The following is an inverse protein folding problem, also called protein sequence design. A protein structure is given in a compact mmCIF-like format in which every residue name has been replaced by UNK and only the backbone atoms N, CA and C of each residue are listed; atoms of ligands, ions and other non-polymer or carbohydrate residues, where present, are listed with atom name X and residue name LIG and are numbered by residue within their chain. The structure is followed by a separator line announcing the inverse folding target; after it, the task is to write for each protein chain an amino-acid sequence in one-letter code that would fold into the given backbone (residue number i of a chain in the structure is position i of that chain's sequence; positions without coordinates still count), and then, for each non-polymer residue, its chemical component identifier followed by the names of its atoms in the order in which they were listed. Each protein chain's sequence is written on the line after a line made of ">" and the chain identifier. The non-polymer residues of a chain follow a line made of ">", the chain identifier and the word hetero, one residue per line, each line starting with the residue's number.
data_IF_526162702679
#
_entry.id   IF_526162702679
#
_cell.length_a   1.000
_cell.length_b   1.000
_cell.length_c   1.000
_cell.angle_alpha   90.00
_cell.angle_beta   90.00
_cell.angle_gamma   90.00
#
_symmetry.space_group_name_H-M   'P 1'
#
loop_
_entity.id
_entity.type
_entity.pdbx_description
1 polymer ?
#
# COMPACT_ATOMS: atom_id res chain seq x y z
N UNK A 1 -6.83 4.57 -8.54
CA UNK A 1 -5.22 5.32 -9.53
C UNK A 1 -4.51 4.07 -9.54
N UNK A 2 -4.62 3.18 -8.46
CA UNK A 2 -3.39 1.54 -8.64
C UNK A 2 -3.59 1.15 -9.72
N UNK A 3 -5.45 0.79 -10.29
CA UNK A 3 -5.70 0.19 -11.88
C UNK A 3 -4.88 0.74 -12.62
N UNK A 4 -4.39 1.89 -13.04
CA UNK A 4 -4.11 2.94 -13.85
C UNK A 4 -2.76 2.24 -13.98
N UNK A 5 -2.12 1.20 -13.18
CA UNK A 5 -0.64 1.19 -13.31
C UNK A 5 -0.55 -0.64 -13.71
N UNK A 6 -1.56 -1.13 -13.39
CA UNK A 6 -1.71 -2.84 -14.02
C UNK A 6 -1.86 -2.91 -15.83
N UNK A 7 -1.32 -3.71 -15.98
CA UNK A 7 -0.81 -4.13 -17.59
C UNK A 7 -1.79 -4.78 -17.93
N UNK A 8 -3.05 -4.64 -19.40
CA UNK A 8 -4.25 -5.35 -19.46
C UNK A 8 -3.84 -6.94 -19.22
N UNK A 9 -4.55 -7.89 -18.41
CA UNK A 9 -4.58 -9.34 -18.40
C UNK A 9 -3.35 -9.24 -16.84
N UNK A 10 -2.86 -8.13 -16.16
CA UNK A 10 -2.39 -8.75 -15.00
C UNK A 10 -3.68 -8.62 -13.85
N UNK A 11 -3.57 -9.70 -12.88
CA UNK A 11 -4.57 -10.03 -11.77
C UNK A 11 -4.85 -8.46 -11.22
N UNK A 12 -5.98 -8.44 -10.22
CA UNK A 12 -5.85 -7.14 -9.39
C UNK A 12 -4.40 -7.58 -8.32
N UNK A 13 -4.43 -6.38 -7.30
CA UNK A 13 -2.77 -6.34 -6.53
C UNK A 13 -3.32 -7.29 -4.91
N UNK A 14 -4.80 -6.84 -4.77
CA UNK A 14 -5.53 -7.07 -3.38
C UNK A 14 -6.03 -8.75 -3.69
N UNK A 15 -6.17 -9.60 -4.03
CA UNK A 15 -6.92 -11.12 -3.77
C UNK A 15 -5.58 -11.64 -2.87
N UNK A 16 -6.31 -12.44 -1.95
CA UNK A 16 -5.90 -12.79 -0.72
C UNK A 16 -4.92 -14.08 -1.57
N UNK A 17 -5.39 -14.43 -2.69
CA UNK A 17 -5.04 -15.89 -3.37
C UNK A 17 -3.99 -16.01 -4.24
N UNK A 18 -3.60 -14.48 -4.48
CA UNK A 18 -1.98 -14.09 -5.10
C UNK A 18 -1.00 -13.48 -4.27
N UNK A 19 -1.22 -13.13 -2.75
CA UNK A 19 -0.15 -12.46 -2.30
C UNK A 19 0.71 -13.18 -1.65
N UNK A 20 0.97 -14.73 -1.66
CA UNK A 20 1.72 -15.16 -1.01
C UNK A 20 3.15 -15.47 -2.53
N UNK A 21 2.66 -15.26 -4.01
CA UNK A 21 3.19 -15.03 -4.81
C UNK A 21 3.91 -13.95 -5.13
N UNK A 22 3.03 -12.55 -4.84
CA UNK A 22 3.52 -11.26 -4.68
C UNK A 22 4.34 -11.26 -3.62
N UNK A 23 4.39 -11.48 -2.29
CA UNK A 23 5.30 -11.35 -1.63
C UNK A 23 6.39 -12.42 -1.81
N UNK A 24 6.30 -13.20 -2.40
CA UNK A 24 7.47 -13.97 -3.26
C UNK A 24 8.79 -12.99 -4.07
N UNK A 25 7.52 -12.28 -5.08
CA UNK A 25 8.64 -11.35 -5.90
C UNK A 25 9.45 -10.28 -5.07
N UNK A 26 8.93 -9.27 -4.02
CA UNK A 26 9.06 -8.43 -3.01
C UNK A 26 10.54 -8.48 -3.40
N UNK A 27 11.51 -9.42 -3.03
CA UNK A 27 12.72 -9.65 -2.15
C UNK A 27 13.66 -8.93 -4.14
N UNK A 28 13.48 -9.74 -5.12
CA UNK A 28 13.82 -9.68 -5.88
C UNK A 28 13.52 -7.62 -6.88
N UNK A 29 11.59 -7.38 -6.35
CA UNK A 29 11.83 -5.90 -6.53
C UNK A 29 13.07 -5.00 -6.23
N UNK A 30 12.92 -5.27 -4.38
CA UNK A 30 13.93 -4.71 -3.80
C UNK A 30 15.08 -4.66 -4.25
N UNK A 31 15.57 -5.60 -4.58
CA UNK A 31 17.14 -5.80 -5.10
C UNK A 31 17.77 -5.28 -6.70
N UNK A 32 16.72 -5.22 -7.54
CA UNK A 32 16.61 -4.22 -8.79
C UNK A 32 16.72 -2.88 -8.45
N UNK A 33 16.05 -2.72 -7.37
CA UNK A 33 15.71 -0.94 -7.42
C UNK A 33 14.61 -1.26 -8.58
N UNK A 34 13.75 -1.66 -9.28
CA UNK A 34 12.67 -1.69 -9.65
C UNK A 34 11.23 -0.58 -8.91
N UNK A 35 10.88 0.62 -9.46
CA UNK A 35 10.15 1.07 -8.45
C UNK A 35 9.25 2.03 -9.74
N UNK A 36 7.55 2.33 -8.93
CA UNK A 36 6.97 3.52 -10.04
C UNK A 36 7.40 4.22 -9.31
N UNK A 37 7.32 5.51 -10.21
CA UNK A 37 7.47 7.20 -9.04
C UNK A 37 6.44 7.72 -9.19
N UNK A 38 5.56 8.62 -8.43
CA UNK A 38 4.38 8.80 -8.29
C UNK A 38 4.50 10.11 -9.79
N UNK A 39 3.12 10.74 -9.98
CA UNK A 39 1.66 10.27 -9.59
C UNK A 39 1.17 9.90 -10.60
N UNK A 40 0.26 9.03 -10.40
CA UNK A 40 -0.59 8.12 -11.84
C UNK A 40 -1.82 9.11 -12.02
N UNK A 41 -2.40 9.67 -10.66
CA UNK A 41 -3.43 10.86 -11.52
C UNK A 41 -3.23 12.43 -11.25
N UNK A 42 -2.39 12.89 -12.19
CA UNK A 42 -2.00 14.31 -12.02
C UNK A 42 -2.65 14.96 -11.02
N UNK A 43 -2.49 15.88 -10.34
CA UNK A 43 -2.92 17.13 -9.66
C UNK A 43 -3.18 16.56 -8.06
N UNK A 44 -3.34 15.01 -7.96
CA UNK A 44 -4.02 14.48 -6.52
C UNK A 44 -2.59 13.59 -5.74
N UNK A 45 -3.20 13.45 -4.66
CA UNK A 45 -2.03 12.78 -3.63
C UNK A 45 -0.84 13.86 -3.40
N UNK A 46 0.00 12.94 -2.58
CA UNK A 46 0.67 13.69 -2.30
C UNK A 46 2.13 14.48 -2.95
N UNK A 47 2.50 14.16 -4.20
CA UNK A 47 2.30 14.61 -5.02
C UNK A 47 2.25 15.35 -6.72
N UNK A 48 1.47 15.96 -6.62
CA UNK A 48 0.39 16.59 -7.42
C UNK A 48 1.02 17.26 -8.79
N UNK A 49 2.10 17.51 -8.66
CA UNK A 49 2.97 18.01 -9.87
C UNK A 49 3.56 16.91 -10.89
N UNK A 50 3.86 16.10 -10.02
CA UNK A 50 4.62 14.84 -10.49
C UNK A 50 3.92 14.22 -11.17
N UNK A 51 4.80 13.05 -12.46
CA UNK A 51 4.08 12.56 -13.25
C UNK A 51 4.59 11.09 -13.05
N UNK A 52 3.98 10.34 -13.36
CA UNK A 52 4.18 8.81 -13.31
C UNK A 52 5.34 8.14 -14.16
N UNK A 53 6.34 7.30 -14.15
CA UNK A 53 7.27 6.52 -15.18
C UNK A 53 8.01 5.60 -13.90
N UNK A 54 8.29 4.58 -14.36
CA UNK A 54 8.72 3.32 -14.08
C UNK A 54 10.42 3.39 -13.98
N UNK A 55 10.90 2.73 -13.12
CA UNK A 55 12.48 2.64 -13.15
C UNK A 55 12.47 1.63 -12.92
N UNK A 56 13.29 0.76 -13.85
CA UNK A 56 13.52 -0.73 -13.91
C UNK A 56 12.23 -1.77 -13.96
N UNK A 57 10.99 -1.40 -14.73
CA UNK A 57 9.90 -1.76 -15.07
C UNK A 57 9.91 -3.41 -15.03
N UNK A 58 9.15 -4.19 -13.93
CA UNK A 58 9.57 -5.49 -13.83
C UNK A 58 8.72 -6.03 -15.06
N UNK A 59 9.75 -7.02 -16.17
CA UNK A 59 8.50 -8.24 -16.90
C UNK A 59 7.81 -9.27 -16.31
N UNK A 60 8.17 -9.72 -15.00
CA UNK A 60 7.56 -10.72 -14.71
C UNK A 60 6.28 -10.19 -13.63
N UNK A 61 4.98 -10.65 -14.08
CA UNK A 61 4.01 -10.33 -13.31
C UNK A 61 3.41 -10.24 -12.22
N UNK A 62 4.34 -11.33 -11.41
CA UNK A 62 4.06 -10.89 -10.02
C UNK A 62 4.96 -9.98 -9.02
N UNK A 63 6.03 -9.71 -9.94
CA UNK A 63 7.20 -8.65 -9.63
C UNK A 63 6.47 -7.57 -9.98
N UNK A 64 5.73 -7.27 -11.30
CA UNK A 64 5.42 -6.04 -11.44
C UNK A 64 4.23 -5.26 -10.60
N UNK A 65 3.31 -6.29 -10.20
CA UNK A 65 2.04 -6.09 -9.01
C UNK A 65 2.54 -5.79 -7.83
N UNK A 66 3.57 -6.89 -7.06
CA UNK A 66 4.13 -6.70 -6.21
C UNK A 66 4.94 -5.44 -6.10
N UNK A 67 5.62 -4.56 -7.26
CA UNK A 67 5.80 -3.08 -7.53
C UNK A 67 4.83 -2.36 -7.18
N UNK A 68 3.76 -2.51 -7.47
CA UNK A 68 2.26 -1.39 -7.62
C UNK A 68 2.09 -1.47 -6.18
N UNK A 69 2.16 -2.43 -5.44
CA UNK A 69 1.61 -2.53 -3.65
C UNK A 69 2.35 -1.80 -2.93
N UNK A 70 4.29 -2.04 -3.34
CA UNK A 70 5.02 -1.03 -2.89
C UNK A 70 4.51 0.43 -2.71
N UNK A 71 4.45 0.61 -4.34
CA UNK A 71 3.81 2.23 -4.36
C UNK A 71 3.20 2.62 -3.63
N UNK A 72 2.09 1.74 -3.69
CA UNK A 72 0.83 2.05 -2.95
C UNK A 72 1.21 2.48 -1.19
N UNK A 73 2.17 1.48 -1.29
CA UNK A 73 2.21 1.65 0.48
C UNK A 73 3.44 3.19 0.63
N UNK A 74 4.16 3.45 -0.29
CA UNK A 74 4.87 4.66 0.07
C UNK A 74 3.86 5.85 -0.41
N UNK A 75 3.45 5.85 -0.95
CA UNK A 75 1.94 6.91 -0.89
C UNK A 75 1.08 7.36 -0.14
N UNK A 76 0.77 5.87 0.61
CA UNK A 76 0.30 5.99 1.74
C UNK A 76 1.20 6.32 2.85
N UNK A 77 2.71 6.09 2.96
CA UNK A 77 3.63 6.58 3.75
C UNK A 77 3.94 8.46 3.87
N UNK A 78 3.25 8.65 2.80
CA UNK A 78 3.96 10.00 2.36
C UNK A 78 2.59 10.75 2.97
N UNK A 79 1.61 10.59 2.35
CA UNK A 79 0.56 11.25 2.89
C UNK A 79 -0.06 10.97 4.15
N UNK A 80 0.85 9.79 5.17
CA UNK A 80 0.09 9.90 6.66
C UNK A 80 1.28 10.89 7.24
N UNK A 81 2.28 10.81 6.27
CA UNK A 81 2.96 12.10 7.04
C UNK A 81 3.20 13.50 6.78
N UNK A 82 1.78 13.80 5.53
CA UNK A 82 1.39 15.28 5.68
C UNK A 82 0.28 15.56 6.62
N UNK A 83 -0.41 14.70 6.97
CA UNK A 83 -1.51 14.97 8.18
C UNK A 83 -0.91 14.45 9.63
N UNK A 84 0.33 14.64 9.91
CA UNK A 84 1.30 13.94 10.97
C UNK A 84 0.75 12.85 11.70
N UNK A 85 0.25 11.67 10.81
CA UNK A 85 -0.71 10.23 11.29
C UNK A 85 0.74 9.59 12.12
N UNK A 86 -0.08 9.02 13.98
CA UNK A 86 0.92 8.95 14.28
C UNK A 86 0.12 7.07 15.19
N UNK A 87 1.39 6.53 16.08
CA UNK A 87 0.37 5.71 17.20
C UNK A 87 -0.10 4.52 16.49
N UNK A 88 -1.42 4.22 15.73
CA UNK A 88 -2.05 3.49 15.72
C UNK A 88 -2.52 3.45 14.50
N UNK A 89 -2.69 2.69 13.09
CA UNK A 89 -3.41 2.48 11.98
C UNK A 89 -3.84 2.02 11.59
N UNK A 90 -5.56 1.71 11.00
CA UNK A 90 -6.23 0.96 11.18
C UNK A 90 -6.53 0.77 9.30
N UNK A 91 -6.07 -0.56 9.00
CA UNK A 91 -6.10 -0.88 7.68
C UNK A 91 -7.44 -1.61 7.41
N UNK A 92 -8.89 -0.68 6.77
CA UNK A 92 -10.17 -1.89 6.19
C UNK A 92 -10.35 -1.61 4.51
N UNK A 93 -11.17 -1.85 4.50
CA UNK A 93 -11.83 -2.56 3.15
C UNK A 93 -10.82 -3.58 2.47
N UNK A 94 -10.57 -3.21 1.17
CA UNK A 94 -10.49 -3.91 -0.18
C UNK A 94 -8.77 -4.66 0.06
N UNK A 95 -7.83 -3.24 0.48
CA UNK A 95 -7.04 -3.27 0.68
C UNK A 95 -6.05 -3.55 2.20
N UNK A 96 -6.87 -4.10 2.86
CA UNK A 96 -6.87 -4.72 4.48
C UNK A 96 -6.19 -5.86 3.97
N UNK A 97 -6.76 -6.90 2.56
CA UNK A 97 -6.25 -8.16 2.27
C UNK A 97 -5.18 -7.85 1.04
N UNK A 98 -4.80 -6.69 0.82
CA UNK A 98 -3.54 -6.72 0.03
C UNK A 98 -1.88 -6.91 1.34
N UNK A 99 -1.39 -8.27 1.38
CA UNK A 99 -0.27 -8.21 2.54
C UNK A 99 1.20 -7.18 1.50
N UNK A 100 1.10 -7.41 0.70
CA UNK A 100 2.52 -6.58 0.25
C UNK A 100 2.34 -5.65 0.33
N UNK A 101 0.97 -4.44 -0.05
CA UNK A 101 0.78 -3.04 1.04
C UNK A 101 0.77 -3.08 2.32
N UNK A 102 0.32 -4.07 3.14
CA UNK A 102 -0.12 -3.74 4.40
C UNK A 102 1.23 -3.93 5.50
N UNK A 103 2.21 -5.05 4.83
CA UNK A 103 3.26 -5.23 5.40
C UNK A 103 4.00 -3.90 5.09
N UNK A 104 4.12 -3.48 3.75
CA UNK A 104 5.59 -2.85 3.71
C UNK A 104 4.92 -1.38 4.27
N UNK A 105 3.63 -1.41 4.41
CA UNK A 105 3.22 0.02 5.67
C UNK A 105 3.61 0.08 6.48
N UNK A 106 2.77 -1.28 7.68
CA UNK A 106 4.18 -1.79 8.69
C UNK A 106 5.75 -1.36 8.86
N UNK A 107 6.50 -2.22 7.72
CA UNK A 107 7.52 -1.87 8.15
C UNK A 107 8.70 -0.24 7.56
N UNK A 108 7.47 0.69 6.92
CA UNK A 108 7.83 2.22 6.84
C UNK A 108 7.42 2.91 7.91
N UNK A 109 6.26 2.04 8.79
CA UNK A 109 6.10 2.67 10.15
C UNK A 109 6.44 2.13 11.15
N UNK A 110 7.62 1.76 11.58
CA UNK A 110 8.28 1.05 12.78
C UNK A 110 7.54 1.19 14.25
N UNK A 111 7.17 2.91 14.37
CA UNK A 111 6.94 3.07 15.40
C UNK A 111 5.60 3.47 15.17
N UNK A 112 4.58 2.93 14.69
CA UNK A 112 3.19 3.00 14.31
C UNK A 112 2.76 1.50 14.56
N UNK A 113 1.48 1.17 14.84
CA UNK A 113 1.17 -0.18 15.27
C UNK A 113 -0.20 -0.21 14.20
N UNK A 114 0.11 -0.94 13.29
CA UNK A 114 -0.66 -1.04 12.08
C UNK A 114 -1.13 -2.52 12.06
N UNK A 115 -2.49 -2.19 11.71
CA UNK A 115 -3.73 -3.09 11.99
C UNK A 115 -4.52 -3.59 10.57
N UNK A 116 -4.93 -4.24 10.90
CA UNK A 116 -6.07 -4.72 9.52
C UNK A 116 -7.34 -5.16 10.44
N UNK A 117 -8.84 -4.94 10.14
CA UNK A 117 -10.09 -5.81 10.21
C UNK A 117 -10.70 -6.36 9.57
N UNK A 118 -10.89 -7.42 10.00
CA UNK A 118 -11.34 -9.01 9.00
C UNK A 118 -12.75 -8.36 8.73
N UNK A 119 -13.56 -7.87 9.15
CA UNK A 119 -14.95 -7.43 9.25
C UNK A 119 -15.30 -6.56 8.21
N UNK A 120 -16.48 -6.83 7.46
CA UNK A 120 -17.23 -5.59 6.52
C UNK A 120 -18.18 -4.72 7.51
N UNK A 121 -16.95 -4.18 8.39
CA UNK A 121 -17.13 -2.64 8.77
C UNK A 121 -17.25 -1.69 7.32
N UNK A 122 -18.42 -1.80 6.71
CA UNK A 122 -18.53 -0.86 6.02
C UNK A 122 -19.54 0.42 5.97
N UNK A 123 -19.88 1.76 5.80
CA UNK A 123 -20.85 2.53 5.80
C UNK A 123 -21.94 2.45 6.30
N UNK A 124 -22.44 1.07 5.77
CA UNK A 124 -23.69 0.80 6.05
C UNK A 124 -23.78 -0.10 7.77
N UNK A 125 -22.59 -0.52 8.11
CA UNK A 125 -22.83 -0.54 9.79
C UNK A 125 -22.57 0.00 10.34
N UNK A 126 -21.93 0.97 10.20
CA UNK A 126 -21.69 2.26 10.87
C UNK A 126 -22.74 3.15 10.80
N UNK A 127 -23.40 3.18 9.99
CA UNK A 127 -25.17 3.94 10.13
C UNK A 127 -26.12 3.28 11.15
N UNK A 128 -25.71 1.56 10.62
CA UNK A 128 -26.81 0.86 11.52
C UNK A 128 -26.54 0.48 13.50
N UNK A 129 -25.39 0.80 13.69
CA UNK A 129 -24.53 1.54 14.51
C UNK A 129 -25.25 2.68 15.58
N UNK A 130 -25.65 4.09 14.55
CA UNK A 130 -26.34 5.32 14.85
C UNK A 130 -27.58 4.62 15.62
N UNK A 131 -28.46 3.84 14.87
CA UNK A 131 -29.96 3.52 15.37
C UNK A 131 -29.72 2.52 16.31
N UNK A 132 -28.65 1.62 16.25
CA UNK A 132 -28.73 0.40 17.20
C UNK A 132 -27.67 0.44 17.97
N UNK A 133 -26.97 1.17 18.95
CA UNK A 133 -25.71 1.22 19.81
C UNK A 133 -25.38 -0.15 20.21
N UNK A 134 -25.99 -0.77 20.60
CA UNK A 134 -25.84 -2.10 20.87
C UNK A 134 -25.10 -3.17 19.80
N UNK A 135 -25.24 -2.93 18.86
CA UNK A 135 -24.49 -3.87 17.99
C UNK A 135 -23.26 -4.26 18.21
N UNK A 136 -23.06 -5.39 18.47
CA UNK A 136 -21.56 -5.40 18.94
C UNK A 136 -20.85 -5.61 18.10
N UNK A 137 -19.42 -4.76 18.31
CA UNK A 137 -18.43 -4.87 17.18
C UNK A 137 -17.85 -6.49 17.01
N UNK A 138 -18.10 -6.61 15.80
CA UNK A 138 -17.79 -8.02 15.28
C UNK A 138 -16.21 -8.15 14.80
N UNK A 139 -15.48 -7.23 14.79
CA UNK A 139 -14.40 -7.03 13.82
C UNK A 139 -12.94 -6.85 14.77
N UNK A 140 -12.59 -8.56 14.58
CA UNK A 140 -11.04 -8.69 15.02
C UNK A 140 -9.97 -8.01 14.33
N UNK A 141 -9.45 -7.46 15.07
CA UNK A 141 -8.49 -6.60 14.91
C UNK A 141 -7.16 -7.51 14.64
N UNK A 142 -6.54 -7.42 13.68
CA UNK A 142 -4.87 -8.12 13.29
C UNK A 142 -3.78 -7.59 13.14
N UNK A 143 -2.87 -7.44 14.13
CA UNK A 143 -1.76 -6.91 13.58
C UNK A 143 -0.75 -7.24 12.64
N UNK A 144 -0.78 -6.23 12.00
CA UNK A 144 0.31 -6.54 10.35
C UNK A 144 1.75 -7.20 10.74
N UNK A 145 2.41 -7.85 10.88
CA UNK A 145 3.59 -8.59 10.36
C UNK A 145 4.46 -7.64 9.74
N UNK A 146 5.39 -6.40 9.99
CA UNK A 146 5.92 -5.70 9.18
C UNK A 146 6.80 -6.63 7.30
N UNK A 147 6.91 -5.92 7.04
CA UNK A 147 8.00 -7.01 5.48
C UNK A 147 9.44 -7.24 6.06
N UNK A 148 9.71 -8.22 5.66
CA UNK A 148 11.33 -8.28 5.65
C UNK A 148 12.13 -7.45 4.73
N UNK A 149 13.05 -6.46 4.62
CA UNK A 149 14.10 -6.01 3.69
C UNK A 149 14.15 -4.64 4.02
N UNK A 150 14.98 -4.26 3.66
CA UNK A 150 15.39 -2.80 3.94
C UNK A 150 14.49 -1.90 3.02
N UNK A 151 13.43 -1.64 3.15
CA UNK A 151 12.39 -0.44 3.17
C UNK A 151 12.61 1.09 2.62
N UNK A 152 13.80 1.60 4.15
CA UNK A 152 14.35 2.44 4.26
C UNK A 152 14.82 3.13 3.13
N UNK A 153 15.76 2.61 2.87
CA UNK A 153 16.32 2.58 1.49
C UNK A 153 15.91 2.61 0.08
N UNK A 154 15.14 1.85 -0.29
CA UNK A 154 14.15 1.73 -1.49
C UNK A 154 12.75 3.10 -1.12
N UNK A 155 12.72 3.30 -0.30
CA UNK A 155 12.05 4.44 0.09
C UNK A 155 12.94 5.82 0.04
N UNK A 156 13.68 6.14 0.50
CA UNK A 156 14.91 7.30 0.56
C UNK A 156 14.77 7.24 -1.63
N UNK A 157 15.35 5.81 -1.52
CA UNK A 157 15.61 6.13 -3.66
C UNK A 157 14.61 6.38 -4.17
N UNK A 158 12.93 6.23 -3.66
CA UNK A 158 12.01 6.64 -4.60
C UNK A 158 11.40 8.31 -4.09
N UNK A 159 11.39 8.42 -3.18
CA UNK A 159 11.57 9.96 -2.91
C UNK A 159 12.74 11.22 -3.75
N UNK A 160 13.51 10.51 -3.87
CA UNK A 160 14.74 10.99 -4.82
C UNK A 160 14.06 10.91 -6.29
N UNK A 161 13.09 10.11 -6.70
CA UNK A 161 12.22 10.16 -7.84
C UNK A 161 11.63 11.75 -8.10
N UNK A 162 11.53 12.47 -7.12
CA UNK A 162 10.58 13.78 -7.32
C UNK A 162 11.37 14.67 -7.45
N UNK A 163 12.33 15.01 -6.96
CA UNK A 163 13.76 16.00 -7.01
C UNK A 163 14.10 16.49 -8.28
N UNK A 164 14.29 14.98 -8.92
CA UNK A 164 15.00 14.61 -10.59
C UNK A 164 14.30 15.71 -11.32
N UNK A 165 14.34 17.22 -11.90
CA UNK A 165 14.02 17.30 -12.99
C UNK A 165 13.44 16.85 -14.32
N UNK A 166 11.88 17.09 -15.04
CA UNK A 166 11.66 16.08 -15.81
C UNK A 166 12.08 16.62 -16.89
#
# INVERSE_FOLDING_TARGET
>A
EIELALRPGDGRVDLAADQPALLGAVPAVLASGAMLCPTLAPGTGPFPASRARWIGEPADPDAHRAAICLYAALVADASLDLIGSGGRLLIEGRFAGAEVFTRALAALRPHTQVLTAKAHNDVSYGALRLICPELPFDGELTRVKPLEGDLDDYRRTWRSCMEAPA
#
